data_IF_236287193933
#
_entry.id   IF_236287193933
#
_cell.length_a   1.000
_cell.length_b   1.000
_cell.length_c   1.000
_cell.angle_alpha   90.00
_cell.angle_beta   90.00
_cell.angle_gamma   90.00
#
_symmetry.space_group_name_H-M   'P 1'
#
loop_
_entity.id
_entity.type
_entity.pdbx_description
1 polymer ?
#
# COMPACT_ATOMS: atom_id res chain seq x y z
N UNK A 1 2.94 17.52 -7.14
CA UNK A 1 2.50 16.32 -8.05
C UNK A 1 1.41 15.89 -8.30
N UNK A 2 0.71 15.58 -9.24
CA UNK A 2 -0.72 15.20 -10.07
C UNK A 2 -0.82 13.88 -9.67
N UNK A 3 -1.52 13.30 -8.62
CA UNK A 3 -1.75 11.62 -8.33
C UNK A 3 -2.59 11.39 -9.70
N UNK A 4 -2.30 10.47 -10.22
CA UNK A 4 -3.30 9.66 -11.30
C UNK A 4 -4.28 9.02 -10.54
N UNK A 5 -5.31 9.43 -11.36
CA UNK A 5 -6.91 8.89 -11.14
C UNK A 5 -7.07 7.18 -10.72
N UNK A 6 -6.38 6.34 -10.94
CA UNK A 6 -5.83 5.13 -10.46
C UNK A 6 -4.95 5.01 -9.27
N UNK A 7 -4.45 5.78 -8.48
CA UNK A 7 -3.84 5.98 -8.06
C UNK A 7 -4.86 7.07 -6.30
N UNK A 8 -6.12 7.64 -7.32
CA UNK A 8 -6.40 8.07 -6.24
C UNK A 8 -7.78 6.81 -5.73
N UNK A 9 -8.13 5.85 -7.19
CA UNK A 9 -9.26 4.65 -6.35
C UNK A 9 -8.27 4.16 -5.72
N UNK A 10 -6.89 3.90 -5.41
CA UNK A 10 -6.12 2.86 -5.13
C UNK A 10 -6.30 3.17 -3.60
N UNK A 11 -6.47 4.11 -3.58
CA UNK A 11 -6.45 5.09 -1.73
C UNK A 11 -8.26 4.40 -1.04
N UNK A 12 -8.82 3.96 -2.10
CA UNK A 12 -10.51 3.39 -1.44
C UNK A 12 -10.36 2.09 -1.64
N UNK A 13 -9.50 1.73 -1.87
CA UNK A 13 -9.44 -0.11 -1.97
C UNK A 13 -9.64 -0.89 -0.77
N UNK A 14 -9.81 -2.17 -0.57
CA UNK A 14 -9.47 -3.12 0.65
C UNK A 14 -8.22 -3.46 0.79
N UNK A 15 -8.45 -4.22 2.01
CA UNK A 15 -7.06 -5.11 2.06
C UNK A 15 -6.62 -6.21 0.90
N UNK A 16 -8.00 -6.68 0.65
CA UNK A 16 -8.34 -7.94 -0.79
C UNK A 16 -7.91 -7.76 -1.54
N UNK A 17 -7.92 -6.22 -2.24
CA UNK A 17 -7.91 -5.94 -3.28
C UNK A 17 -6.96 -5.56 -4.08
N UNK A 18 -6.78 -5.78 -5.42
CA UNK A 18 -4.95 -5.86 -6.08
C UNK A 18 -4.69 -4.69 -6.19
N UNK A 19 -3.55 -4.13 -6.55
CA UNK A 19 -2.69 -2.73 -6.37
C UNK A 19 -3.56 -2.76 -8.01
N UNK A 20 -3.65 -1.64 -8.85
CA UNK A 20 -3.73 -1.12 -9.97
C UNK A 20 -2.04 -1.55 -11.06
N UNK A 21 -2.49 -1.84 -12.07
CA UNK A 21 -1.29 -2.58 -13.22
C UNK A 21 -0.19 -1.72 -12.68
N UNK A 22 -0.39 -0.24 -12.84
CA UNK A 22 1.29 0.64 -12.45
C UNK A 22 1.71 1.17 -11.47
N UNK A 23 1.19 0.20 -10.46
CA UNK A 23 2.02 -0.20 -8.76
C UNK A 23 2.84 -1.05 -9.09
N UNK A 24 4.06 -0.78 -8.69
CA UNK A 24 4.82 -1.81 -9.09
C UNK A 24 5.48 -1.70 -7.33
N UNK A 25 5.92 -3.28 -6.82
CA UNK A 25 6.03 -3.15 -5.74
C UNK A 25 7.54 -2.44 -5.29
N UNK A 26 8.03 -1.84 -4.11
CA UNK A 26 9.38 -1.77 -3.86
C UNK A 26 9.93 -2.01 -2.45
N UNK A 27 10.72 -1.98 -2.76
CA UNK A 27 11.50 -2.82 -1.19
C UNK A 27 10.48 -4.08 -1.14
N UNK A 28 11.24 -5.17 -0.06
CA UNK A 28 10.97 -6.41 0.34
C UNK A 28 9.99 -6.12 1.51
N UNK A 29 9.06 -7.24 1.15
CA UNK A 29 8.03 -7.66 2.26
C UNK A 29 8.42 -7.42 3.52
N UNK A 30 8.08 -6.36 4.11
CA UNK A 30 8.55 -6.48 5.92
C UNK A 30 7.15 -7.45 6.41
N UNK A 31 7.66 -7.66 7.70
CA UNK A 31 6.92 -8.66 8.86
C UNK A 31 6.86 -8.30 10.00
N UNK A 32 5.91 -8.13 10.33
CA UNK A 32 5.78 -6.95 11.95
C UNK A 32 5.93 -8.45 12.50
N UNK A 33 6.13 -8.85 13.32
CA UNK A 33 5.27 -9.96 14.42
C UNK A 33 5.56 -9.44 15.92
N UNK A 34 4.42 -9.46 16.14
CA UNK A 34 4.01 -9.16 17.64
C UNK A 34 3.01 -10.43 17.73
N UNK A 35 2.08 -10.19 19.11
CA UNK A 35 1.62 -11.35 20.22
C UNK A 35 0.01 -11.83 19.24
N UNK A 36 0.10 -12.88 18.58
CA UNK A 36 -0.88 -13.72 18.31
C UNK A 36 -2.26 -12.87 18.66
N UNK A 37 -2.79 -12.20 17.91
CA UNK A 37 -3.40 -12.21 16.06
C UNK A 37 -2.78 -10.81 15.97
N UNK A 38 -1.68 -9.89 16.58
CA UNK A 38 -1.34 -8.96 16.07
C UNK A 38 -0.11 -8.79 14.92
N UNK A 39 0.47 -9.79 14.71
CA UNK A 39 1.59 -9.79 13.20
C UNK A 39 0.45 -9.28 12.28
N UNK A 40 1.59 -8.34 11.49
CA UNK A 40 1.24 -8.12 10.23
C UNK A 40 1.99 -7.87 9.19
N UNK A 41 1.82 -8.20 7.90
CA UNK A 41 2.84 -7.32 7.01
C UNK A 41 2.80 -5.97 6.46
N UNK A 42 3.93 -5.41 5.80
CA UNK A 42 3.74 -4.68 4.77
C UNK A 42 4.50 -4.32 3.46
N UNK A 43 3.97 -4.02 2.43
CA UNK A 43 4.69 -3.70 1.53
C UNK A 43 4.46 -2.45 0.72
N UNK A 44 5.17 -2.04 0.40
CA UNK A 44 5.58 -0.59 -0.18
C UNK A 44 5.60 -0.93 -1.84
N UNK A 45 4.94 0.28 -2.48
CA UNK A 45 4.70 0.20 -3.99
C UNK A 45 5.08 1.79 -4.52
N UNK A 46 5.26 1.76 -5.48
CA UNK A 46 5.59 3.03 -6.48
C UNK A 46 4.68 2.76 -7.62
N UNK A 47 4.41 3.61 -7.94
CA UNK A 47 3.15 3.90 -9.27
C UNK A 47 3.89 5.04 -10.35
N UNK A 48 4.39 4.13 -11.73
CA UNK A 48 5.01 4.28 -12.82
C UNK A 48 4.67 5.46 -13.56
N UNK A 49 3.61 5.88 -13.88
CA UNK A 49 3.08 7.17 -13.99
C UNK A 49 3.29 8.12 -13.26
N UNK A 50 2.43 8.30 -11.95
CA UNK A 50 2.68 9.52 -11.35
C UNK A 50 3.79 9.66 -9.70
N UNK A 51 4.50 8.47 -9.91
CA UNK A 51 6.21 8.50 -9.02
C UNK A 51 5.47 8.47 -7.48
N UNK A 52 4.34 8.03 -7.10
CA UNK A 52 3.12 8.46 -5.97
C UNK A 52 4.14 6.75 -4.96
N UNK A 53 4.34 7.19 -3.90
CA UNK A 53 4.59 5.66 -2.83
C UNK A 53 3.01 5.74 -2.11
N UNK A 54 3.02 4.11 -2.10
CA UNK A 54 1.83 3.69 -1.59
C UNK A 54 2.73 2.66 -0.14
N UNK A 55 2.13 2.25 0.46
CA UNK A 55 2.17 1.13 1.60
C UNK A 55 0.91 0.31 1.68
N UNK A 56 0.60 -0.87 1.41
CA UNK A 56 -0.24 -2.16 1.64
C UNK A 56 0.50 -2.60 2.88
N UNK A 57 -0.69 -2.13 4.23
CA UNK A 57 -1.00 -3.05 5.25
C UNK A 57 -1.86 -4.44 5.86
N UNK A 58 -1.28 -5.60 5.92
CA UNK A 58 -2.29 -6.51 6.05
C UNK A 58 -2.75 -6.56 7.65
N UNK A 59 -2.52 -5.29 8.57
CA UNK A 59 -2.89 -5.11 9.86
C UNK A 59 -4.31 -4.72 9.58
N UNK A 60 -4.94 -5.09 10.71
CA UNK A 60 -6.59 -5.21 10.63
C UNK A 60 -6.93 -3.42 11.69
N UNK A 61 -6.26 -3.00 12.11
CA UNK A 61 -6.43 -1.81 12.40
C UNK A 61 -5.95 -0.59 11.56
N UNK A 62 -5.24 -0.52 10.61
CA UNK A 62 -4.44 0.37 9.67
C UNK A 62 -5.00 0.13 8.20
N UNK A 63 -5.34 1.22 7.54
CA UNK A 63 -5.58 1.55 6.08
C UNK A 63 -5.21 0.22 5.18
N UNK A 64 -5.57 -0.15 4.31
CA UNK A 64 -4.88 -1.15 3.46
C UNK A 64 -3.67 -0.47 2.45
N UNK A 65 -4.11 0.83 2.26
CA UNK A 65 -3.60 1.29 1.04
C UNK A 65 -3.46 2.95 1.94
N UNK A 66 -1.75 2.68 2.40
CA UNK A 66 -1.91 4.50 2.82
C UNK A 66 -0.41 5.47 1.62
N UNK A 67 -1.31 5.84 1.44
CA UNK A 67 -0.65 6.95 0.60
C UNK A 67 0.50 8.09 1.02
N UNK A 68 1.99 7.82 0.75
CA UNK A 68 2.87 8.77 1.25
C UNK A 68 2.51 10.44 0.48
N UNK A 69 2.30 11.71 1.66
CA UNK A 69 2.43 12.66 1.47
C UNK A 69 3.49 13.22 2.28
N UNK A 70 4.58 13.49 1.37
CA UNK A 70 5.69 14.29 1.51
C UNK A 70 5.77 15.35 1.13
#
# INVERSE_FOLDING_TARGET
MLICDLCKAQTEKGKRETPHKDLVKVDERRFFKGAAPRSFEEQDYRCLLCSTKFTWSSNKNDHAWTMWQG
#
